data_IF_363162080180
#
_entry.id   IF_363162080180
#
_cell.length_a   1.000
_cell.length_b   1.000
_cell.length_c   1.000
_cell.angle_alpha   90.00
_cell.angle_beta   90.00
_cell.angle_gamma   90.00
#
_symmetry.space_group_name_H-M   'P 1'
#
loop_
_entity.id
_entity.type
_entity.pdbx_description
1 polymer ?
#
# COMPACT_ATOMS: atom_id res chain seq x y z
N UNK A 1 -7.50 -7.61 14.71
CA UNK A 1 -6.12 -8.24 15.68
C UNK A 1 -5.38 -9.12 15.13
N UNK A 2 -4.16 -9.68 15.69
CA UNK A 2 -3.69 -10.64 15.23
C UNK A 2 -4.01 -12.31 15.50
N UNK A 3 -4.85 -12.14 16.59
CA UNK A 3 -6.00 -13.66 16.52
C UNK A 3 -6.94 -13.47 15.94
N UNK A 4 -7.82 -13.19 14.90
CA UNK A 4 -8.47 -12.84 13.54
C UNK A 4 -7.55 -12.62 12.18
N UNK A 5 -6.24 -12.99 11.81
CA UNK A 5 -6.35 -12.52 11.19
C UNK A 5 -5.02 -13.91 10.76
N UNK A 6 -5.04 -14.96 11.13
CA UNK A 6 -4.83 -16.49 10.89
C UNK A 6 -3.46 -16.40 10.93
N UNK A 7 -2.81 -15.32 11.13
CA UNK A 7 -0.85 -14.78 10.91
C UNK A 7 -0.41 -15.01 12.56
N UNK A 8 0.82 -15.74 13.18
CA UNK A 8 1.45 -15.07 13.86
C UNK A 8 1.94 -14.17 14.41
N UNK A 9 2.06 -13.63 15.32
CA UNK A 9 2.59 -12.41 16.44
C UNK A 9 4.11 -12.08 15.00
N UNK A 10 4.78 -12.88 15.35
CA UNK A 10 6.20 -12.90 14.70
C UNK A 10 6.13 -12.92 12.75
N UNK A 11 5.12 -13.86 12.50
CA UNK A 11 5.27 -13.71 10.74
C UNK A 11 4.39 -12.08 10.59
N UNK A 12 3.77 -11.31 11.62
CA UNK A 12 3.15 -10.47 10.90
C UNK A 12 3.90 -9.31 11.37
N UNK A 13 4.94 -9.17 12.63
CA UNK A 13 6.16 -8.09 12.92
C UNK A 13 7.14 -8.29 11.57
N UNK A 14 7.17 -9.48 11.18
CA UNK A 14 8.53 -10.00 10.12
C UNK A 14 7.86 -8.98 8.96
N UNK A 15 6.62 -9.51 8.48
CA UNK A 15 6.04 -8.57 7.36
C UNK A 15 5.90 -7.39 7.07
N UNK A 16 5.39 -6.51 8.39
CA UNK A 16 5.31 -5.28 8.79
C UNK A 16 6.83 -4.87 8.61
N UNK A 17 7.51 -5.17 9.06
CA UNK A 17 9.11 -4.94 8.80
C UNK A 17 10.26 -4.76 7.57
N UNK A 18 9.55 -5.57 7.30
CA UNK A 18 10.61 -5.89 5.73
C UNK A 18 10.19 -4.61 4.86
N UNK A 19 11.10 -4.33 4.36
CA UNK A 19 11.87 -3.49 3.89
C UNK A 19 12.03 -3.45 1.96
N UNK A 20 11.49 -2.68 1.56
CA UNK A 20 11.23 -2.77 -0.18
C UNK A 20 12.43 -1.56 -0.99
N UNK A 21 13.29 -2.13 -1.90
CA UNK A 21 13.91 -0.55 -2.27
C UNK A 21 12.96 0.24 -3.11
N UNK A 22 12.63 0.91 -3.03
CA UNK A 22 11.69 2.04 -4.14
C UNK A 22 12.28 3.10 -4.62
N UNK A 23 12.09 3.89 -5.33
CA UNK A 23 12.23 5.10 -5.91
C UNK A 23 11.27 6.28 -5.92
N UNK A 24 11.20 7.38 -4.96
CA UNK A 24 10.02 7.97 -4.42
C UNK A 24 8.88 8.47 -5.93
N UNK A 25 10.26 9.33 -6.91
CA UNK A 25 9.70 9.66 -7.88
C UNK A 25 8.99 8.55 -9.05
N UNK A 26 9.31 7.80 -8.90
CA UNK A 26 8.33 6.54 -9.94
C UNK A 26 7.48 5.76 -8.82
N UNK A 27 7.50 5.44 -7.68
CA UNK A 27 6.30 5.54 -6.55
C UNK A 27 5.44 6.81 -6.91
N UNK A 28 5.48 7.84 -7.02
CA UNK A 28 4.63 9.15 -6.76
C UNK A 28 4.03 9.05 -8.40
N UNK A 29 4.99 9.25 -9.35
CA UNK A 29 4.10 9.04 -10.48
C UNK A 29 3.19 7.78 -11.14
N UNK A 30 3.62 6.71 -10.33
CA UNK A 30 2.62 5.46 -10.04
C UNK A 30 1.17 6.06 -9.48
N UNK A 31 1.24 6.46 -8.50
CA UNK A 31 0.33 6.55 -7.73
C UNK A 31 -0.74 7.84 -8.37
N UNK A 32 -0.02 8.75 -8.82
CA UNK A 32 -0.61 9.54 -9.57
C UNK A 32 -0.96 9.30 -11.03
N UNK A 33 -0.53 8.10 -11.27
CA UNK A 33 -1.59 8.07 -12.65
C UNK A 33 -2.66 7.61 -12.33
N UNK A 34 -3.41 7.32 -13.89
CA UNK A 34 -4.93 6.74 -13.60
C UNK A 34 -4.96 5.35 -13.01
N UNK A 35 -3.78 4.59 -13.50
CA UNK A 35 -3.54 2.73 -12.79
C UNK A 35 -3.18 3.03 -11.57
N UNK A 36 -2.55 4.20 -11.03
CA UNK A 36 -2.24 4.06 -9.06
C UNK A 36 -3.24 5.02 -8.60
N UNK A 37 -4.51 5.58 -9.37
CA UNK A 37 -5.27 6.29 -8.55
C UNK A 37 -6.46 5.15 -8.89
N UNK A 38 -7.15 4.54 -9.46
CA UNK A 38 -7.38 3.10 -9.36
C UNK A 38 -7.29 2.11 -8.54
N UNK A 39 -5.80 1.88 -8.31
CA UNK A 39 -5.20 1.15 -7.38
C UNK A 39 -5.61 1.29 -5.96
N UNK A 40 -5.12 2.86 -5.79
CA UNK A 40 -6.06 3.09 -4.30
C UNK A 40 -7.21 3.41 -4.02
N UNK A 41 -8.12 3.82 -4.86
CA UNK A 41 -9.08 3.33 -4.77
C UNK A 41 -9.42 1.87 -4.37
N UNK A 42 -9.13 0.82 -5.47
CA UNK A 42 -9.55 -0.15 -4.88
C UNK A 42 -8.73 -0.88 -3.74
N UNK A 43 -7.83 -0.70 -3.23
CA UNK A 43 -7.06 -0.40 -1.87
C UNK A 43 -7.93 -0.25 -0.67
N UNK A 44 -8.78 1.50 -1.00
CA UNK A 44 -9.29 2.39 0.05
C UNK A 44 -10.84 1.62 0.14
N UNK A 45 -11.15 0.45 -0.64
CA UNK A 45 -12.71 0.27 -0.91
C UNK A 45 -12.81 -0.73 0.61
N UNK A 46 -12.69 -1.51 1.47
CA UNK A 46 -12.47 -2.44 2.31
C UNK A 46 -11.55 -1.51 3.63
N UNK A 47 -10.72 -0.73 3.40
CA UNK A 47 -9.84 -0.21 4.23
C UNK A 47 -9.93 1.02 4.40
N UNK A 48 -10.83 2.15 5.14
CA UNK A 48 -10.59 3.13 5.42
C UNK A 48 -10.34 3.80 6.57
N UNK A 49 -10.19 5.55 6.68
CA UNK A 49 -10.10 6.01 7.97
C UNK A 49 -11.59 5.99 8.81
N UNK A 50 -11.67 5.72 9.99
CA UNK A 50 -13.28 6.09 10.53
C UNK A 50 -13.70 6.68 10.46
N UNK A 51 -12.97 8.36 10.90
CA UNK A 51 -13.23 9.24 11.18
C UNK A 51 -14.07 10.14 9.40
N UNK A 52 -12.87 10.39 8.66
CA UNK A 52 -12.66 10.69 7.02
C UNK A 52 -13.61 9.66 6.46
N UNK A 53 -14.04 8.67 6.72
CA UNK A 53 -14.90 7.81 5.54
C UNK A 53 -13.94 7.37 4.32
N UNK A 54 -14.69 7.25 3.44
CA UNK A 54 -14.37 6.90 2.16
C UNK A 54 -13.53 8.39 1.48
N UNK A 55 -13.91 9.38 1.42
CA UNK A 55 -13.88 10.60 1.07
C UNK A 55 -12.32 11.17 1.23
N UNK A 56 -11.50 10.92 2.27
CA UNK A 56 -10.27 11.78 2.75
C UNK A 56 -9.23 10.14 2.63
N UNK A 57 -9.75 8.92 1.94
CA UNK A 57 -9.08 7.48 2.30
C UNK A 57 -8.00 7.60 0.87
N UNK A 58 -7.89 7.46 -0.27
CA UNK A 58 -7.31 7.39 -0.97
C UNK A 58 -5.88 8.38 -0.71
N UNK A 59 -6.50 9.57 -0.73
CA UNK A 59 -5.22 10.46 -0.14
C UNK A 59 -4.16 10.58 1.31
N UNK A 60 -4.99 9.85 1.92
CA UNK A 60 -4.05 9.43 3.23
C UNK A 60 -3.51 8.23 2.99
N UNK A 61 -4.03 7.30 2.24
CA UNK A 61 -2.66 6.33 1.25
C UNK A 61 -2.22 6.44 0.84
N UNK A 62 -2.14 7.13 0.09
CA UNK A 62 -1.21 7.97 -1.24
C UNK A 62 0.07 8.67 -0.41
N UNK A 63 -0.39 9.63 0.29
CA UNK A 63 0.61 10.50 1.42
C UNK A 63 1.41 9.78 2.25
N UNK A 64 0.94 9.13 2.58
CA UNK A 64 1.89 7.59 3.44
C UNK A 64 2.80 7.03 2.85
N UNK A 65 2.17 6.43 1.82
CA UNK A 65 3.09 5.74 1.03
C UNK A 65 4.52 6.30 0.38
N UNK A 66 3.50 7.68 0.37
CA UNK A 66 4.89 8.60 -0.34
C UNK A 66 5.79 9.53 0.10
N UNK A 67 5.28 9.64 1.59
CA UNK A 67 5.93 10.30 2.49
C UNK A 67 7.18 8.81 2.88
N UNK A 68 6.38 7.74 3.45
CA UNK A 68 7.56 6.80 3.61
C UNK A 68 8.76 6.15 2.98
N UNK A 69 8.33 6.29 1.68
CA UNK A 69 8.95 6.08 0.36
C UNK A 69 10.43 6.99 0.28
N UNK A 70 10.78 8.18 1.10
CA UNK A 70 11.48 9.53 1.00
C UNK A 70 12.96 8.78 1.08
N UNK A 71 13.07 7.64 1.58
CA UNK A 71 14.35 7.23 1.86
C UNK A 71 14.83 6.71 0.94
N UNK A 72 13.75 6.17 0.02
CA UNK A 72 14.31 5.06 -1.04
C UNK A 72 14.09 3.40 -0.31
N UNK A 73 13.41 3.66 0.59
CA UNK A 73 13.21 2.13 1.20
C UNK A 73 10.80 2.41 1.20
N UNK A 74 10.58 1.35 1.71
CA UNK A 74 9.40 1.60 2.01
C UNK A 74 8.76 -0.21 2.64
N UNK A 75 7.96 -0.04 3.80
CA UNK A 75 7.51 -0.69 4.71
C UNK A 75 6.37 -0.52 5.26
N UNK A 76 5.48 -1.91 5.77
CA UNK A 76 3.74 -1.67 5.98
C UNK A 76 4.04 -0.17 7.51
N UNK A 77 4.99 -0.71 8.15
CA UNK A 77 5.18 -0.10 9.43
C UNK A 77 5.15 1.00 9.23
N UNK A 78 6.69 1.64 8.49
CA UNK A 78 6.56 3.17 7.92
C UNK A 78 5.02 3.63 7.20
N UNK A 79 4.28 3.10 6.08
CA UNK A 79 3.24 3.36 6.11
C UNK A 79 1.81 3.32 6.77
N UNK A 80 2.30 3.07 7.87
CA UNK A 80 1.44 3.08 8.94
C UNK A 80 1.93 4.29 9.89
N UNK A 81 2.84 4.12 10.08
CA UNK A 81 3.57 5.46 10.91
C UNK A 81 3.13 6.68 10.26
N UNK A 82 3.38 7.00 8.96
CA UNK A 82 2.74 8.04 7.91
C UNK A 82 1.58 8.44 7.61
N UNK A 83 0.50 7.41 8.15
CA UNK A 83 -0.91 7.74 8.18
C UNK A 83 -1.25 9.06 9.10
N UNK A 84 -2.07 9.96 8.41
CA UNK A 84 -2.83 10.92 9.03
C UNK A 84 -3.07 10.47 10.44
N UNK A 85 -4.57 9.12 10.27
CA UNK A 85 -4.97 8.60 11.04
C UNK A 85 -5.15 6.91 10.76
N UNK A 86 -5.46 5.78 11.74
CA UNK A 86 -5.60 4.73 11.73
C UNK A 86 -6.80 4.45 10.75
N UNK A 87 -6.39 3.51 9.77
CA UNK A 87 -7.53 2.99 8.68
C UNK A 87 -7.88 1.55 9.40
N UNK A 88 -9.33 1.24 9.41
CA UNK A 88 -9.75 0.15 9.58
C UNK A 88 -11.06 -0.64 8.19
N UNK A 89 -11.32 -1.81 9.18
CA UNK A 89 -11.88 -2.72 7.86
C UNK A 89 -13.76 -2.38 7.81
N UNK A 90 -13.76 -2.22 6.76
CA UNK A 90 -15.11 -1.60 6.58
C UNK A 90 -16.16 -2.39 6.93
N UNK A 91 -15.83 -3.42 7.24
CA UNK A 91 -16.82 -4.69 7.86
C UNK A 91 -18.12 -3.80 9.17
N UNK A 92 -17.41 -3.05 9.83
CA UNK A 92 -18.01 -2.22 10.98
C UNK A 92 -19.11 -1.58 10.56
N UNK A 93 -19.30 -1.12 9.13
CA UNK A 93 -20.28 0.07 8.91
C UNK A 93 -21.38 -0.44 7.64
N UNK A 94 -21.78 -1.84 7.23
CA UNK A 94 -22.02 -2.35 6.26
C UNK A 94 -21.74 -1.92 5.09
N UNK A 95 -20.69 -1.75 4.90
CA UNK A 95 -19.74 -1.26 3.42
C UNK A 95 -18.98 -2.26 2.84
N UNK A 96 -19.10 -3.61 3.56
CA UNK A 96 -18.13 -3.85 2.93
C UNK A 96 -18.75 -5.44 2.10
N UNK A 97 -18.01 -5.29 0.95
CA UNK A 97 -19.00 -6.19 -0.43
C UNK A 97 -18.10 -7.29 -0.60
N UNK A 98 -17.21 -7.72 0.41
CA UNK A 98 -16.72 -9.04 0.23
C UNK A 98 -15.32 -9.20 -0.16
N UNK A 99 -15.26 -7.54 -0.62
CA UNK A 99 -13.54 -8.09 -1.87
C UNK A 99 -12.60 -8.03 -1.14
N UNK A 100 -11.85 -7.95 -0.77
CA UNK A 100 -10.51 -7.92 -0.02
C UNK A 100 -9.48 -7.65 -0.82
N UNK A 101 -8.66 -6.67 -1.27
CA UNK A 101 -8.35 -6.12 -2.25
C UNK A 101 -6.63 -5.94 -1.63
N UNK A 102 -6.45 -7.76 -0.52
CA UNK A 102 -4.84 -8.09 -0.80
C UNK A 102 -4.15 -8.09 -1.86
N UNK A 103 -2.61 -7.64 -2.00
CA UNK A 103 -1.92 -7.35 -2.73
C UNK A 103 -0.89 -8.90 -3.24
N UNK A 104 -2.01 -9.99 -2.22
CA UNK A 104 -1.41 -11.56 -2.97
C UNK A 104 -2.01 -12.18 -3.11
N UNK A 105 -2.99 -12.12 -4.32
CA UNK A 105 -4.03 -13.09 -4.55
C UNK A 105 -3.18 -14.93 -4.56
N UNK A 106 -3.06 -15.71 -3.60
CA UNK A 106 -1.98 -16.37 -3.51
C UNK A 106 -1.17 -17.07 -2.52
N UNK A 107 -0.80 -15.73 -1.74
CA UNK A 107 0.14 -16.33 -0.76
C UNK A 107 -0.36 -15.51 0.72
N UNK A 108 -1.79 -15.49 0.88
CA UNK A 108 -2.34 -15.79 2.36
C UNK A 108 -3.12 -17.28 2.05
N UNK A 109 -2.98 -17.97 3.27
CA UNK A 109 -3.81 -19.24 3.01
C UNK A 109 -5.08 -18.95 4.37
N UNK A 110 -5.91 -19.22 3.56
CA UNK A 110 -7.84 -19.47 3.98
C UNK A 110 -7.82 -17.94 4.10
N UNK A 111 -9.33 -17.88 4.38
CA UNK A 111 -10.39 -16.75 4.47
C UNK A 111 -9.87 -15.25 5.56
N UNK A 112 -9.39 -15.87 6.70
CA UNK A 112 -8.69 -14.86 7.54
C UNK A 112 -7.71 -14.18 7.25
N UNK A 113 -6.54 -14.51 6.78
CA UNK A 113 -5.29 -14.51 5.77
C UNK A 113 -5.57 -13.39 5.08
N UNK A 114 -6.48 -14.14 3.67
CA UNK A 114 -6.61 -12.92 2.88
C UNK A 114 -7.64 -11.84 3.16
N UNK A 115 -8.12 -11.93 4.28
CA UNK A 115 -9.18 -11.11 5.03
C UNK A 115 -8.94 -9.87 5.94
N UNK A 116 -7.88 -10.08 6.16
CA UNK A 116 -7.13 -9.39 7.80
C UNK A 116 -6.24 -7.94 6.89
N UNK A 117 -6.82 -6.83 7.96
CA UNK A 117 -6.16 -5.93 7.82
C UNK A 117 -5.06 -5.47 7.94
N UNK A 118 -4.13 -6.69 8.60
CA UNK A 118 -2.90 -6.78 8.64
C UNK A 118 -2.20 -7.24 7.50
N UNK A 119 -2.83 -8.18 7.03
CA UNK A 119 -2.39 -8.37 5.85
C UNK A 119 -2.30 -7.64 4.25
N UNK A 120 -3.28 -6.78 4.54
CA UNK A 120 -3.49 -5.98 3.45
C UNK A 120 -2.17 -5.09 3.58
N UNK A 121 -1.92 -4.62 5.34
CA UNK A 121 -0.59 -3.73 5.17
C UNK A 121 0.67 -4.88 5.18
N UNK A 122 0.52 -6.01 5.19
CA UNK A 122 1.53 -6.81 4.68
C UNK A 122 2.16 -6.83 3.38
N UNK A 123 1.21 -6.89 2.60
CA UNK A 123 1.63 -7.25 1.46
C UNK A 123 1.58 -5.75 0.44
N UNK A 124 0.78 -4.94 0.94
CA UNK A 124 0.75 -3.40 0.36
C UNK A 124 2.57 -2.93 -0.15
N UNK A 125 3.67 -2.66 0.86
CA UNK A 125 4.86 -2.27 -0.08
C UNK A 125 5.04 -3.06 -0.99
N UNK A 126 5.00 -4.41 -0.99
CA UNK A 126 5.23 -5.08 -1.98
C UNK A 126 4.40 -4.71 -3.65
N UNK A 127 3.11 -4.63 -3.83
CA UNK A 127 2.39 -3.90 -4.47
C UNK A 127 3.42 -2.54 -5.05
N UNK A 128 3.34 -2.15 -4.69
CA UNK A 128 3.25 -0.86 -4.97
C UNK A 128 5.12 -0.59 -5.36
N UNK A 129 5.75 -1.50 -4.78
CA UNK A 129 6.95 -1.56 -5.49
C UNK A 129 6.92 -2.50 -7.04
N UNK A 130 5.99 -3.33 -7.16
CA UNK A 130 6.17 -3.85 -7.97
C UNK A 130 5.37 -2.87 -9.07
N UNK A 131 4.70 -1.77 -8.77
CA UNK A 131 3.89 -1.36 -9.74
C UNK A 131 5.02 -0.17 -10.00
N UNK A 132 5.86 0.86 -9.65
CA UNK A 132 6.60 1.91 -9.34
C UNK A 132 6.75 1.87 -11.12
N UNK A 133 6.84 2.89 -11.10
CA UNK A 133 6.95 3.30 -12.77
C UNK A 133 8.52 4.11 -13.21
N UNK A 134 8.81 2.77 -13.07
CA UNK A 134 11.08 3.34 -13.76
C UNK A 134 10.18 4.31 -15.19
N UNK A 135 10.91 5.19 -15.41
CA UNK A 135 11.63 6.08 -16.19
C UNK A 135 12.20 4.93 -17.35
N UNK A 136 11.88 5.11 -18.98
CA UNK A 136 12.88 4.50 -19.80
C UNK A 136 13.70 5.56 -19.58
N UNK A 137 14.83 5.31 -19.30
CA UNK A 137 16.34 6.46 -19.50
C UNK A 137 16.44 7.04 -21.06
N UNK A 138 15.59 8.21 -20.82
CA UNK A 138 16.05 8.52 -22.32
C UNK A 138 17.10 9.21 -22.32
N UNK A 139 18.16 7.99 -22.96
CA UNK A 139 19.23 8.39 -23.55
C UNK A 139 18.90 10.15 -24.41
N UNK A 140 19.34 10.88 -23.32
CA UNK A 140 19.63 12.22 -24.44
C UNK A 140 21.24 12.19 -25.04
N UNK A 141 20.83 12.04 -26.06
CA UNK A 141 22.13 12.62 -26.43
C UNK A 141 22.83 13.71 -26.28
N UNK A 142 23.98 13.31 -25.41
CA UNK A 142 24.17 15.25 -24.75
C UNK A 142 24.80 15.77 -25.97
N UNK A 143 24.14 16.55 -26.56
CA UNK A 143 24.82 17.26 -27.79
C UNK A 143 25.83 17.91 -27.32
N UNK A 144 26.99 17.41 -28.00
CA UNK A 144 28.32 18.49 -27.63
C UNK A 144 28.19 19.80 -28.09
N UNK A 145 28.55 20.59 -27.47
CA UNK A 145 28.87 22.34 -27.68
C UNK A 145 30.12 22.07 -28.54
N UNK A 146 29.69 21.87 -29.90
CA UNK A 146 30.86 22.39 -31.06
C UNK A 146 30.30 23.59 -31.79
#
# INVERSE_FOLDING_TARGET
>A
GVNNSGWTAEEIAKGLSKQYKVNVVYVARFLYSKKGYKFLENQTKSYFPYWGMKKTAVQALRSAIVLDSVDGKLSSAGIMKMLPVDMRLADTCGTFDGAQNVCAKGKCQGDQQCTSLLSWYVFLPACVQANQIKDKVAARPVRGLW
#
